data_IF_651839491115
#
_entry.id   IF_651839491115
#
_cell.length_a   1.000
_cell.length_b   1.000
_cell.length_c   1.000
_cell.angle_alpha   90.00
_cell.angle_beta   90.00
_cell.angle_gamma   90.00
#
_symmetry.space_group_name_H-M   'P 1'
#
loop_
_entity.id
_entity.type
_entity.pdbx_description
1 polymer ?
#
# COMPACT_ATOMS: atom_id res chain seq x y z
N UNK A 1 -1.87 35.07 -17.24
CA UNK A 1 -1.17 34.60 -18.25
C UNK A 1 0.02 35.23 -17.29
N UNK A 2 0.92 34.14 -17.46
CA UNK A 2 2.34 34.26 -16.94
C UNK A 2 3.26 35.07 -17.60
N UNK A 3 4.30 35.47 -17.20
CA UNK A 3 5.47 36.52 -18.23
C UNK A 3 6.16 35.58 -19.18
N UNK A 4 6.43 34.19 -19.53
CA UNK A 4 7.27 33.89 -20.00
C UNK A 4 5.95 32.73 -21.07
N UNK A 5 6.87 33.05 -22.76
CA UNK A 5 5.93 32.11 -23.52
C UNK A 5 5.88 30.36 -23.40
N UNK A 6 4.56 29.71 -23.23
CA UNK A 6 4.22 28.44 -22.85
C UNK A 6 4.07 27.68 -24.46
N UNK A 7 4.70 26.44 -24.84
CA UNK A 7 4.24 25.69 -25.60
C UNK A 7 2.77 24.81 -25.74
N UNK A 8 2.26 24.45 -24.11
CA UNK A 8 1.03 24.14 -24.08
C UNK A 8 0.03 24.56 -23.03
N UNK A 9 -0.49 24.00 -22.10
CA UNK A 9 -1.52 24.60 -21.52
C UNK A 9 -1.93 23.62 -20.35
N UNK A 10 -3.15 23.70 -19.27
CA UNK A 10 -4.01 22.69 -18.27
C UNK A 10 -4.71 22.15 -18.62
N UNK A 11 -4.51 20.64 -18.93
CA UNK A 11 -6.12 19.98 -19.43
C UNK A 11 -6.32 19.22 -17.77
N UNK A 12 -7.85 19.58 -17.93
CA UNK A 12 -8.47 18.78 -16.99
C UNK A 12 -9.85 17.79 -17.46
N UNK A 13 -9.58 16.27 -16.70
CA UNK A 13 -10.90 16.15 -17.24
C UNK A 13 -11.37 14.74 -16.45
N UNK A 14 -12.50 13.86 -16.16
CA UNK A 14 -12.76 12.89 -15.46
C UNK A 14 -13.06 13.69 -13.92
N UNK A 15 -13.88 14.29 -13.81
CA UNK A 15 -14.31 15.65 -12.53
C UNK A 15 -15.38 14.40 -11.90
N UNK A 16 -15.10 14.23 -10.80
CA UNK A 16 -15.87 13.78 -9.59
C UNK A 16 -16.26 14.53 -8.72
N UNK A 17 -17.00 14.49 -8.29
CA UNK A 17 -17.71 15.36 -6.69
C UNK A 17 -18.38 13.98 -5.64
N UNK A 18 -17.99 13.93 -4.54
CA UNK A 18 -18.27 13.14 -3.60
C UNK A 18 -18.54 13.73 -2.23
N UNK A 19 -19.63 13.42 -1.34
CA UNK A 19 -19.75 13.72 -0.33
C UNK A 19 -19.00 12.87 1.23
N UNK A 20 -17.89 12.05 0.14
CA UNK A 20 -16.80 11.21 1.05
C UNK A 20 -15.28 11.96 1.61
N UNK A 21 -14.93 11.20 2.72
CA UNK A 21 -13.25 11.47 2.96
C UNK A 21 -12.43 10.83 1.84
N UNK A 22 -11.32 12.04 1.54
CA UNK A 22 -10.33 12.08 0.90
C UNK A 22 -9.85 10.56 1.35
N UNK A 23 -8.49 9.86 0.22
CA UNK A 23 -8.02 8.53 0.44
C UNK A 23 -6.61 9.73 1.37
N UNK A 24 -6.35 8.74 2.40
CA UNK A 24 -4.97 10.07 3.17
C UNK A 24 -3.78 9.76 2.33
N UNK A 25 -3.64 8.73 1.46
CA UNK A 25 -2.59 8.63 0.76
C UNK A 25 -3.05 7.83 -0.70
N UNK A 26 -1.87 8.73 -1.46
CA UNK A 26 -2.13 7.95 -3.30
C UNK A 26 -0.94 7.39 -3.62
N UNK A 27 -0.54 6.36 -3.91
CA UNK A 27 0.54 5.67 -4.62
C UNK A 27 0.14 4.66 -6.18
N UNK A 28 0.44 5.73 -6.88
CA UNK A 28 0.31 5.83 -8.47
C UNK A 28 1.69 4.90 -9.11
N UNK A 29 1.79 3.58 -9.35
CA UNK A 29 2.36 2.84 -10.01
C UNK A 29 2.38 2.84 -11.79
N UNK A 30 3.44 3.53 -12.38
CA UNK A 30 3.52 3.97 -13.49
C UNK A 30 4.26 2.61 -14.44
N UNK A 31 4.09 2.06 -15.63
CA UNK A 31 4.51 1.11 -16.48
C UNK A 31 4.05 -0.29 -15.81
N UNK A 32 2.87 -0.14 -15.63
CA UNK A 32 2.43 -1.31 -14.67
C UNK A 32 2.29 -2.63 -15.83
N UNK A 33 1.89 -2.67 -17.05
CA UNK A 33 2.17 -3.40 -17.73
C UNK A 33 3.67 -4.46 -18.08
N UNK A 34 4.57 -3.40 -18.24
CA UNK A 34 5.59 -3.90 -18.13
C UNK A 34 6.37 -5.09 -16.58
N UNK A 35 5.54 -4.17 -15.52
CA UNK A 35 5.90 -4.89 -14.38
C UNK A 35 4.85 -6.13 -14.34
N UNK A 36 4.01 -5.84 -14.64
CA UNK A 36 3.56 -7.43 -14.47
C UNK A 36 3.85 -8.31 -15.96
N UNK A 37 4.52 -7.93 -16.49
CA UNK A 37 4.99 -9.13 -17.70
C UNK A 37 6.66 -9.69 -17.36
N UNK A 38 7.29 -8.89 -16.03
CA UNK A 38 8.74 -8.89 -15.92
C UNK A 38 8.85 -9.42 -14.25
N UNK A 39 7.99 -8.85 -13.63
CA UNK A 39 8.28 -9.06 -12.15
C UNK A 39 8.13 -10.51 -11.74
N UNK A 40 9.28 -11.45 -11.41
CA UNK A 40 8.79 -12.69 -10.59
C UNK A 40 7.99 -12.81 -9.62
N UNK A 41 7.12 -13.73 -9.65
CA UNK A 41 6.40 -14.47 -8.42
C UNK A 41 7.27 -13.95 -6.87
N UNK A 42 6.79 -13.92 -5.88
CA UNK A 42 7.99 -13.50 -4.73
C UNK A 42 8.48 -12.36 -4.40
N UNK A 43 8.27 -11.59 -5.70
CA UNK A 43 9.32 -10.26 -5.32
C UNK A 43 8.19 -9.17 -4.91
N UNK A 44 8.95 -8.51 -3.66
CA UNK A 44 7.98 -7.78 -3.45
C UNK A 44 8.35 -5.65 -3.86
N UNK A 45 7.12 -5.43 -4.65
CA UNK A 45 6.96 -3.50 -4.91
C UNK A 45 6.77 -3.31 -3.59
N UNK A 46 7.37 -2.27 -3.27
CA UNK A 46 6.94 -1.54 -1.89
C UNK A 46 6.57 -0.05 -2.56
N UNK A 47 5.60 0.47 -1.32
CA UNK A 47 5.19 1.99 -1.71
C UNK A 47 5.94 2.84 -1.07
N UNK A 48 6.28 4.07 -1.10
CA UNK A 48 6.69 4.81 -0.23
C UNK A 48 6.01 4.49 1.22
N UNK A 49 7.09 5.37 2.22
CA UNK A 49 6.86 5.27 3.59
C UNK A 49 5.58 6.32 3.66
N UNK A 50 4.79 6.10 4.25
CA UNK A 50 3.70 7.07 4.86
C UNK A 50 3.81 7.16 6.40
N UNK A 51 2.87 8.37 6.92
CA UNK A 51 2.67 8.69 8.18
C UNK A 51 1.30 9.16 8.54
N UNK A 52 0.50 8.45 9.31
CA UNK A 52 -0.94 8.15 9.43
C UNK A 52 -1.39 9.61 9.88
N UNK A 53 -2.22 10.02 10.49
CA UNK A 53 -3.12 10.95 11.36
C UNK A 53 -2.50 10.94 12.76
N UNK A 54 -2.26 9.50 12.72
CA UNK A 54 -1.67 9.60 14.83
C UNK A 54 -0.31 9.48 15.15
N UNK A 55 0.69 9.37 13.61
CA UNK A 55 1.90 9.11 13.76
C UNK A 55 2.52 8.29 13.98
N UNK A 56 1.96 6.86 13.62
CA UNK A 56 2.78 5.45 13.29
C UNK A 56 3.19 5.64 11.81
N UNK A 57 4.30 5.25 11.41
CA UNK A 57 4.54 5.15 9.91
C UNK A 57 4.40 3.78 9.65
N UNK A 58 3.91 3.55 8.27
CA UNK A 58 3.89 2.13 7.18
C UNK A 58 3.99 2.25 6.07
N UNK A 59 4.20 1.48 5.24
CA UNK A 59 4.48 0.94 4.23
C UNK A 59 3.42 -0.36 3.47
N UNK A 60 2.92 0.36 2.36
CA UNK A 60 2.16 -1.79 1.59
C UNK A 60 3.42 -2.13 0.58
N UNK A 61 3.45 -2.90 0.72
CA UNK A 61 3.76 -4.21 -0.18
C UNK A 61 3.27 -5.20 -0.72
N UNK A 62 3.52 -4.72 -2.41
CA UNK A 62 2.57 -5.55 -3.33
C UNK A 62 3.50 -6.38 -4.20
N UNK A 63 3.07 -7.39 -4.60
CA UNK A 63 3.42 -8.58 -5.26
C UNK A 63 2.47 -8.35 -6.24
N UNK A 64 3.04 -8.41 -7.63
CA UNK A 64 2.37 -8.10 -8.50
C UNK A 64 1.75 -9.62 -9.16
N UNK A 65 2.86 -10.51 -9.02
CA UNK A 65 2.39 -12.11 -9.84
C UNK A 65 1.98 -13.22 -8.64
N UNK A 66 1.98 -12.25 -7.42
CA UNK A 66 1.58 -12.75 -6.23
C UNK A 66 3.02 -13.50 -5.86
N UNK A 67 2.47 -13.87 -4.52
CA UNK A 67 3.86 -15.19 -3.64
C UNK A 67 4.01 -16.27 -4.27
N UNK A 68 5.29 -16.55 -3.39
CA UNK A 68 5.71 -18.16 -4.46
C UNK A 68 4.93 -18.72 -4.40
N UNK A 69 4.07 -19.08 -2.76
CA UNK A 69 2.93 -20.32 -2.64
C UNK A 69 1.32 -19.93 -3.47
N UNK A 70 1.34 -18.82 -3.91
CA UNK A 70 -0.29 -18.47 -4.64
C UNK A 70 0.08 -17.59 -5.61
N UNK A 71 0.90 -18.15 -6.67
CA UNK A 71 0.49 -17.42 -7.88
C UNK A 71 -0.36 -17.32 -8.48
N UNK A 72 0.04 -16.35 -10.09
CA UNK A 72 -1.16 -15.33 -10.53
C UNK A 72 -2.55 -14.75 -10.03
N UNK A 73 -2.14 -14.46 -8.98
CA UNK A 73 -2.59 -13.49 -8.06
C UNK A 73 -2.01 -12.72 -7.73
N UNK A 74 -2.45 -11.11 -7.60
CA UNK A 74 -1.70 -9.89 -6.94
C UNK A 74 -1.56 -10.38 -5.51
N UNK A 75 -0.70 -9.76 -4.73
CA UNK A 75 -1.30 -9.85 -3.38
C UNK A 75 -0.46 -8.41 -2.66
N UNK A 76 -1.40 -8.16 -1.50
CA UNK A 76 -0.89 -6.70 -0.66
C UNK A 76 -0.88 -7.17 0.32
N UNK A 77 0.43 -6.72 1.51
CA UNK A 77 0.50 -6.60 2.50
C UNK A 77 0.86 -5.41 3.25
N UNK A 78 0.04 -4.64 4.32
CA UNK A 78 0.25 -3.46 5.51
C UNK A 78 1.56 -3.97 6.04
N UNK A 79 2.99 -3.34 6.78
CA UNK A 79 3.67 -3.40 7.50
C UNK A 79 3.45 -1.92 8.31
N UNK A 80 3.44 -1.84 9.28
CA UNK A 80 3.96 -0.75 10.10
C UNK A 80 5.55 -0.79 9.68
N UNK A 81 6.26 0.87 9.49
CA UNK A 81 7.64 0.67 9.84
C UNK A 81 8.19 1.54 10.44
N UNK A 82 9.21 1.44 11.25
CA UNK A 82 10.05 2.64 12.28
C UNK A 82 9.47 3.84 11.91
N UNK A 83 9.02 5.16 12.47
CA UNK A 83 8.61 6.56 12.55
C UNK A 83 9.61 7.54 12.93
N UNK A 84 9.08 8.42 13.19
CA UNK A 84 9.94 9.84 13.59
C UNK A 84 9.03 9.82 15.24
N UNK A 85 8.04 9.47 15.51
CA UNK A 85 7.05 9.15 16.56
C UNK A 85 6.72 8.20 17.83
N UNK A 86 7.64 7.10 16.86
CA UNK A 86 7.72 5.60 17.88
C UNK A 86 7.26 5.84 18.87
N UNK A 87 8.59 6.93 19.88
CA UNK A 87 8.83 7.24 21.55
C UNK A 87 7.74 6.98 22.11
N UNK A 88 6.45 8.04 21.30
CA UNK A 88 5.44 8.83 21.97
C UNK A 88 4.25 7.75 21.33
N UNK A 89 4.51 6.77 20.78
CA UNK A 89 3.12 6.35 20.36
C UNK A 89 3.12 4.81 21.59
N UNK A 90 1.45 4.47 21.26
CA UNK A 90 1.41 3.60 21.98
C UNK A 90 1.98 2.17 21.11
N UNK A 91 2.40 1.16 22.21
CA UNK A 91 2.83 -0.28 21.31
C UNK A 91 2.73 -1.61 22.18
N UNK A 92 1.93 -2.61 21.89
CA UNK A 92 1.34 -2.76 20.30
C UNK A 92 0.31 -1.73 19.68
N UNK A 93 0.55 -1.53 18.28
CA UNK A 93 -0.35 -1.20 17.51
C UNK A 93 -1.51 -0.65 18.49
N UNK A 94 -2.35 -0.14 18.84
CA UNK A 94 -4.35 -0.39 19.01
C UNK A 94 -4.88 -0.19 17.97
N UNK A 95 -5.94 -0.85 17.15
CA UNK A 95 -6.93 -0.82 16.83
C UNK A 95 -7.29 0.17 15.57
N UNK A 96 -5.69 -0.12 14.88
CA UNK A 96 -5.51 1.35 13.43
C UNK A 96 -6.28 0.08 12.42
N UNK A 97 -7.36 0.73 12.17
CA UNK A 97 -7.61 0.01 10.49
C UNK A 97 -7.47 0.33 9.15
N UNK A 98 -6.60 -0.03 8.47
CA UNK A 98 -5.53 0.04 7.23
C UNK A 98 -6.51 -0.19 6.15
N UNK A 99 -7.30 0.80 5.34
CA UNK A 99 -7.41 0.26 4.39
C UNK A 99 -6.44 0.40 3.10
N UNK A 100 -6.41 -1.02 2.01
CA UNK A 100 -5.78 -0.94 0.93
C UNK A 100 -6.59 -1.04 -0.06
N UNK A 101 -6.62 -0.19 -1.03
CA UNK A 101 -7.96 0.17 -2.05
C UNK A 101 -7.20 0.23 -3.41
N UNK A 102 -7.37 -0.39 -4.15
CA UNK A 102 -7.18 -0.20 -6.07
C UNK A 102 -8.36 -0.22 -6.37
N UNK A 103 -7.83 1.32 -7.32
CA UNK A 103 -8.90 2.04 -7.66
C UNK A 103 -9.45 1.61 -9.31
N UNK A 104 -10.47 0.96 -9.69
CA UNK A 104 -11.18 1.43 -10.73
C UNK A 104 -11.27 2.46 -11.59
N UNK A 105 -10.61 2.98 -12.49
CA UNK A 105 -10.02 4.18 -13.11
C UNK A 105 -11.50 4.73 -13.71
N UNK A 106 -12.68 3.98 -13.79
CA UNK A 106 -14.32 4.39 -14.57
C UNK A 106 -13.91 6.38 -14.42
N UNK A 107 -13.93 6.57 -15.38
CA UNK A 107 -14.80 8.40 -15.60
C UNK A 107 -16.12 9.08 -14.41
N UNK A 108 -16.23 7.44 -13.98
CA UNK A 108 -18.04 8.10 -13.54
C UNK A 108 -17.78 7.00 -11.90
N UNK A 109 -17.68 8.06 -10.66
CA UNK A 109 -17.37 7.68 -9.38
C UNK A 109 -18.49 6.57 -9.36
N UNK A 110 -19.59 6.64 -9.69
CA UNK A 110 -20.74 5.73 -9.65
C UNK A 110 -20.57 4.58 -10.09
N UNK A 111 -19.62 4.31 -10.85
CA UNK A 111 -19.72 3.20 -11.85
C UNK A 111 -18.30 2.28 -11.37
N UNK A 112 -17.68 2.93 -10.48
CA UNK A 112 -16.17 2.42 -10.15
C UNK A 112 -16.23 1.66 -9.12
N UNK A 113 -16.33 0.26 -9.53
CA UNK A 113 -15.47 -1.42 -8.56
C UNK A 113 -14.50 -1.48 -8.00
N UNK A 114 -13.96 -0.49 -7.20
CA UNK A 114 -13.06 -0.69 -6.60
C UNK A 114 -12.41 -1.83 -5.99
N UNK A 115 -11.16 -2.35 -6.30
CA UNK A 115 -11.05 -3.75 -4.79
C UNK A 115 -10.21 -3.07 -3.98
N UNK A 116 -10.88 -3.61 -2.47
CA UNK A 116 -10.39 -3.06 -1.61
C UNK A 116 -10.53 -3.98 -0.41
N UNK A 117 -9.19 -4.03 0.35
CA UNK A 117 -9.48 -5.14 1.80
C UNK A 117 -8.96 -4.11 2.91
N UNK A 118 -9.22 -4.38 3.89
CA UNK A 118 -8.98 -3.85 5.27
C UNK A 118 -8.50 -4.61 6.09
N UNK A 119 -7.52 -4.41 7.13
CA UNK A 119 -7.09 -5.19 8.34
C UNK A 119 -7.19 -4.06 9.58
N UNK A 120 -7.10 -4.55 10.49
CA UNK A 120 -7.47 -4.02 11.67
C UNK A 120 -6.06 -4.68 12.91
N UNK A 121 -5.00 -3.59 13.06
CA UNK A 121 -4.22 -4.08 14.45
C UNK A 121 -4.72 -4.43 15.48
N UNK A 122 -5.08 -5.52 15.60
CA UNK A 122 -5.05 -6.28 16.92
C UNK A 122 -3.77 -6.55 17.69
N UNK A 123 -3.62 -5.65 18.85
CA UNK A 123 -3.00 -5.66 19.79
C UNK A 123 -2.46 -6.82 20.80
N UNK A 124 -3.35 -7.78 20.46
CA UNK A 124 -3.00 -8.95 21.34
C UNK A 124 -2.34 -9.99 20.35
N UNK A 125 -2.45 -9.92 19.00
CA UNK A 125 -1.87 -10.30 18.02
C UNK A 125 -0.56 -11.14 18.15
N UNK A 126 0.03 -12.33 18.47
CA UNK A 126 1.32 -12.22 18.88
C UNK A 126 2.17 -13.68 17.64
N UNK A 127 3.24 -13.81 17.69
CA UNK A 127 3.75 -14.32 16.99
C UNK A 127 5.43 -14.80 17.16
N UNK A 128 5.78 -16.29 17.16
CA UNK A 128 6.93 -16.80 17.92
C UNK A 128 8.01 -16.42 16.95
N UNK A 129 8.74 -15.32 16.89
CA UNK A 129 10.34 -15.77 16.41
C UNK A 129 11.07 -16.61 15.90
N UNK A 130 11.98 -16.70 15.31
CA UNK A 130 13.21 -18.03 15.13
C UNK A 130 13.94 -18.59 16.47
N UNK A 131 13.55 -17.72 17.38
CA UNK A 131 14.53 -17.97 18.89
C UNK A 131 13.11 -19.03 19.57
N UNK A 132 12.43 -18.75 19.18
CA UNK A 132 11.05 -19.23 20.21
C UNK A 132 10.14 -18.33 21.22
N UNK A 133 10.96 -16.97 20.86
CA UNK A 133 10.15 -15.61 21.86
C UNK A 133 9.05 -15.45 21.31
N UNK A 134 8.37 -15.62 21.62
CA UNK A 134 6.81 -15.23 21.86
C UNK A 134 6.67 -13.42 21.65
N UNK A 135 6.40 -12.46 20.54
CA UNK A 135 6.72 -10.96 20.19
C UNK A 135 5.09 -10.64 20.00
N UNK A 136 4.34 -9.66 20.42
CA UNK A 136 3.26 -8.91 19.56
C UNK A 136 3.93 -8.42 18.33
N UNK A 137 2.71 -9.12 17.66
CA UNK A 137 2.90 -8.76 15.57
C UNK A 137 2.98 -7.43 15.18
N UNK A 138 2.09 -6.55 15.87
CA UNK A 138 2.30 -4.64 15.91
C UNK A 138 2.62 -4.19 17.06
N UNK A 139 3.94 -4.78 17.49
CA UNK A 139 4.97 -3.99 18.19
C UNK A 139 5.82 -2.95 17.42
N UNK A 140 6.65 -1.94 18.67
CA UNK A 140 7.18 -1.17 17.79
C UNK A 140 8.09 -2.26 16.47
N UNK A 141 8.44 -1.19 15.34
CA UNK A 141 9.03 -1.92 14.08
C UNK A 141 10.89 -2.34 14.70
N UNK A 142 11.10 -1.17 15.48
CA UNK A 142 12.66 -1.44 15.99
C UNK A 142 12.59 -2.89 17.07
N UNK A 143 11.87 -3.09 17.54
CA UNK A 143 11.56 -4.46 18.40
C UNK A 143 11.57 -5.62 17.58
N UNK A 144 10.54 -5.78 16.55
CA UNK A 144 9.64 -6.61 16.05
C UNK A 144 10.31 -6.70 14.50
N UNK A 145 10.42 -5.98 13.89
CA UNK A 145 10.83 -5.62 12.61
C UNK A 145 11.85 -6.31 12.30
N UNK A 146 12.58 -6.20 11.13
CA UNK A 146 13.98 -6.18 10.09
C UNK A 146 14.26 -5.14 9.47
N UNK A 147 15.64 -4.62 9.66
CA UNK A 147 16.39 -3.48 8.96
C UNK A 147 15.88 -3.83 7.09
N UNK A 148 15.61 -2.73 6.65
CA UNK A 148 15.74 -2.75 5.51
C UNK A 148 16.39 -1.73 5.18
N UNK A 149 17.18 -1.54 4.10
CA UNK A 149 17.51 -0.47 3.31
C UNK A 149 17.38 -0.23 1.81
N UNK A 150 16.41 0.98 1.72
CA UNK A 150 16.16 1.65 0.86
C UNK A 150 16.88 1.93 -0.55
N UNK A 151 15.89 2.49 -1.38
CA UNK A 151 16.70 3.17 -2.78
C UNK A 151 17.85 3.77 -2.70
N UNK A 152 17.38 4.88 -2.35
CA UNK A 152 18.03 6.05 -1.60
C UNK A 152 18.96 5.75 -0.66
N UNK A 153 19.49 4.79 -0.06
CA UNK A 153 20.44 4.54 1.18
C UNK A 153 19.86 4.69 2.32
N UNK A 154 18.75 4.70 2.79
CA UNK A 154 17.97 5.53 3.99
C UNK A 154 17.45 4.18 4.65
N UNK A 155 17.93 4.11 5.84
CA UNK A 155 17.64 2.73 6.72
C UNK A 155 16.59 2.81 7.92
N UNK A 156 15.64 2.24 7.71
CA UNK A 156 14.09 1.93 8.73
C UNK A 156 14.02 0.35 8.85
N UNK A 157 13.34 0.06 9.95
CA UNK A 157 12.84 -1.09 10.50
C UNK A 157 11.62 -1.30 10.04
N UNK A 158 10.89 -2.16 9.27
CA UNK A 158 9.98 -3.15 8.78
C UNK A 158 9.07 -3.83 9.49
N UNK A 159 8.13 -3.79 9.86
CA UNK A 159 7.34 -4.97 10.78
C UNK A 159 7.16 -5.76 10.21
N UNK A 160 6.46 -6.81 10.72
CA UNK A 160 5.40 -8.17 10.02
C UNK A 160 4.40 -7.63 9.28
N UNK A 161 4.32 -8.03 7.89
CA UNK A 161 3.35 -8.22 6.93
C UNK A 161 2.39 -8.92 6.86
N UNK A 162 0.91 -8.29 7.21
CA UNK A 162 -0.38 -8.54 6.88
C UNK A 162 -1.46 -7.85 5.96
N UNK A 163 -2.35 -9.21 5.13
CA UNK A 163 -2.79 -8.90 4.05
C UNK A 163 -3.06 -10.12 3.54
N UNK A 164 -3.17 -10.05 2.21
CA UNK A 164 -4.15 -11.25 1.38
C UNK A 164 -3.19 -11.80 0.06
N UNK A 165 -2.46 -12.62 0.41
CA UNK A 165 -2.30 -13.43 -1.07
C UNK A 165 -3.22 -13.51 -2.24
N UNK A 166 -4.30 -13.17 -2.25
CA UNK A 166 -5.26 -13.35 -2.87
C UNK A 166 -6.28 -11.93 -3.22
N UNK A 167 -5.20 -10.76 -3.43
CA UNK A 167 -5.79 -9.84 -3.10
C UNK A 167 -6.67 -9.34 -4.67
N UNK A 168 -6.28 -9.66 -5.95
CA UNK A 168 -6.98 -9.75 -7.16
C UNK A 168 -6.43 -10.45 -8.12
N UNK A 169 -6.88 -11.38 -8.82
CA UNK A 169 -6.98 -12.13 -10.37
C UNK A 169 -6.76 -11.70 -11.48
N UNK A 170 -5.21 -11.58 -11.72
CA UNK A 170 -4.79 -10.76 -13.05
C UNK A 170 -6.12 -10.74 -13.98
N UNK A 171 -6.98 -11.62 -14.01
CA UNK A 171 -8.57 -11.69 -15.22
C UNK A 171 -9.03 -10.14 -15.00
N UNK A 172 -9.03 -10.02 -13.62
CA UNK A 172 -9.91 -9.32 -12.73
C UNK A 172 -9.36 -8.13 -12.80
N UNK A 173 -8.14 -8.06 -12.92
CA UNK A 173 -7.57 -7.26 -12.55
C UNK A 173 -6.79 -6.52 -14.44
N UNK A 174 -7.10 -7.06 -15.46
CA UNK A 174 -7.44 -6.65 -16.76
C UNK A 174 -8.58 -6.44 -16.90
N UNK A 175 -10.10 -6.77 -15.97
CA UNK A 175 -11.53 -6.82 -16.79
C UNK A 175 -12.45 -5.76 -16.80
N UNK A 176 -11.80 -4.78 -16.09
CA UNK A 176 -11.67 -3.26 -15.58
C UNK A 176 -11.18 -1.65 -16.15
N UNK A 177 -11.57 -1.22 -15.61
CA UNK A 177 -10.21 0.64 -15.64
C UNK A 177 -9.19 0.00 -14.38
N UNK A 178 -8.64 -1.03 -13.82
CA UNK A 178 -7.80 -0.47 -12.97
C UNK A 178 -6.61 -0.39 -13.28
N UNK A 179 -5.92 -0.91 -14.63
CA UNK A 179 -4.97 -0.11 -15.34
C UNK A 179 -5.40 0.57 -16.23
N UNK A 180 -4.98 2.01 -16.31
CA UNK A 180 -5.49 3.04 -17.30
C UNK A 180 -4.28 4.03 -17.71
N UNK A 181 -4.04 4.37 -18.73
CA UNK A 181 -2.74 4.67 -19.49
C UNK A 181 -1.47 4.33 -19.28
N UNK A 182 -1.48 2.92 -18.87
CA UNK A 182 -0.17 2.28 -18.05
C UNK A 182 -0.36 1.73 -17.00
N UNK A 183 -0.86 2.46 -15.81
CA UNK A 183 -1.17 3.17 -14.54
C UNK A 183 -1.73 2.27 -13.67
N UNK A 184 -1.32 1.89 -12.74
CA UNK A 184 -2.62 1.73 -11.59
C UNK A 184 -2.46 2.63 -10.35
N UNK A 185 -2.96 2.48 -9.31
CA UNK A 185 -3.76 3.66 -8.84
C UNK A 185 -3.95 2.96 -7.34
N UNK A 186 -3.32 2.76 -5.98
CA UNK A 186 -3.73 2.52 -4.84
C UNK A 186 -3.82 3.88 -3.73
N UNK A 187 -5.44 3.28 -3.20
CA UNK A 187 -5.78 4.58 -2.40
C UNK A 187 -5.59 3.56 -1.31
N UNK A 188 -4.67 4.54 0.20
CA UNK A 188 -4.71 4.30 1.17
C UNK A 188 -4.98 5.22 2.50
N UNK A 189 -5.33 4.61 3.50
CA UNK A 189 -5.74 5.17 4.77
C UNK A 189 -5.49 4.40 6.06
N UNK A 190 -5.65 4.84 7.00
CA UNK A 190 -4.50 4.23 8.09
C UNK A 190 -5.77 5.16 9.59
N UNK A 191 -6.24 4.79 10.32
CA UNK A 191 -7.37 5.57 11.38
C UNK A 191 -7.16 4.53 12.29
#
# INVERSE_FOLDING_TARGET
KGRKPSKGGLSLDDINLSETQCPQYTWRIRNFTSLLATTPAGYGTYSPRYLSPDGYSFQIGLYINGVTCSQHKMAIYFHLTSGPYDDKLQWPCPWRQASMELMDQNPDIQHRMNNIVMITTDPTMTFTDSKGNVKYFWDNPRKVGSLVIDSDGSKYYRGRRRGTSSYITHDRLKSRSFIKGDDVIFLFSLK
#
